data_IF_447942425091
#
_entry.id   IF_447942425091
#
_cell.length_a   1.000
_cell.length_b   1.000
_cell.length_c   1.000
_cell.angle_alpha   90.00
_cell.angle_beta   90.00
_cell.angle_gamma   90.00
#
_symmetry.space_group_name_H-M   'P 1'
#
loop_
_entity.id
_entity.type
_entity.pdbx_description
1 polymer ?
#
# COMPACT_ATOMS: atom_id res chain seq x y z
N UNK A 1 -6.20 -16.77 -6.40
CA UNK A 1 -6.78 -16.08 -5.76
C UNK A 1 -6.71 -14.61 -6.27
N UNK A 2 -6.08 -13.78 -6.12
CA UNK A 2 -6.45 -12.13 -6.59
C UNK A 2 -5.85 -11.82 -8.02
N UNK A 3 -4.64 -12.95 -7.93
CA UNK A 3 -4.29 -12.34 -9.64
C UNK A 3 -4.86 -13.35 -10.80
N UNK A 4 -5.73 -13.69 -10.46
CA UNK A 4 -6.67 -14.43 -11.86
C UNK A 4 -7.57 -13.63 -12.38
N UNK A 5 -7.75 -12.08 -11.67
CA UNK A 5 -7.93 -10.93 -12.04
C UNK A 5 -7.10 -9.54 -13.26
N UNK A 6 -6.05 -10.81 -13.36
CA UNK A 6 -4.72 -10.07 -14.17
C UNK A 6 -4.35 -8.80 -12.79
N UNK A 7 -3.67 -7.17 -13.57
CA UNK A 7 -3.49 -6.52 -13.04
C UNK A 7 -4.59 -5.65 -12.22
N UNK A 8 -5.76 -6.01 -12.27
CA UNK A 8 -7.28 -5.43 -11.91
C UNK A 8 -7.16 -3.60 -12.21
N UNK A 9 -6.35 -3.64 -13.27
CA UNK A 9 -6.49 -2.51 -13.90
C UNK A 9 -8.04 -1.75 -13.77
N UNK A 10 -8.12 -0.17 -12.65
CA UNK A 10 -9.14 0.10 -12.75
C UNK A 10 -9.81 0.86 -13.81
N UNK A 11 -11.09 0.68 -13.95
CA UNK A 11 -12.33 1.18 -14.76
C UNK A 11 -12.62 0.08 -16.11
N UNK A 12 -12.56 -1.61 -15.39
CA UNK A 12 -12.64 -2.80 -15.74
C UNK A 12 -13.59 -3.60 -15.40
N UNK A 13 -14.00 -4.37 -15.68
CA UNK A 13 -15.16 -5.03 -14.87
C UNK A 13 -14.50 -6.24 -14.04
N UNK A 14 -13.01 -7.27 -14.65
CA UNK A 14 -12.13 -7.37 -13.89
C UNK A 14 -11.81 -6.68 -12.40
N UNK A 15 -12.24 -5.41 -12.55
CA UNK A 15 -11.41 -4.59 -11.20
C UNK A 15 -12.52 -4.70 -10.86
N UNK A 16 -13.83 -4.81 -11.02
CA UNK A 16 -15.10 -4.70 -9.93
C UNK A 16 -15.11 -6.07 -9.50
N UNK A 17 -14.91 -7.23 -10.22
CA UNK A 17 -14.90 -8.93 -9.96
C UNK A 17 -13.83 -8.58 -8.68
N UNK A 18 -12.77 -7.94 -8.42
CA UNK A 18 -11.80 -8.14 -7.78
C UNK A 18 -12.53 -7.28 -6.61
N UNK A 19 -12.85 -6.43 -6.97
CA UNK A 19 -13.50 -5.34 -5.18
C UNK A 19 -14.46 -7.01 -4.76
N UNK A 20 -15.46 -7.30 -5.49
CA UNK A 20 -16.34 -8.09 -4.80
C UNK A 20 -15.37 -9.27 -4.81
N UNK A 21 -14.20 -10.29 -5.15
CA UNK A 21 -13.55 -10.84 -4.52
C UNK A 21 -13.23 -10.63 -2.88
N UNK A 22 -12.45 -9.61 -3.13
CA UNK A 22 -11.76 -8.70 -1.77
C UNK A 22 -12.91 -8.78 -0.62
N UNK A 23 -14.18 -7.77 -1.27
CA UNK A 23 -14.88 -7.74 -0.21
C UNK A 23 -15.99 -9.50 0.58
N UNK A 24 -15.49 -10.48 -0.61
CA UNK A 24 -15.78 -11.59 -0.05
C UNK A 24 -15.11 -12.24 0.62
N UNK A 25 -14.04 -12.40 0.50
CA UNK A 25 -12.66 -12.31 1.68
C UNK A 25 -12.66 -12.34 2.84
N UNK A 26 -12.73 -11.19 3.03
CA UNK A 26 -13.31 -10.24 4.57
C UNK A 26 -14.54 -10.72 5.14
N UNK A 27 -15.28 -10.66 4.10
CA UNK A 27 -16.81 -11.20 4.88
C UNK A 27 -16.28 -13.03 5.59
N UNK A 28 -15.77 -13.62 4.73
CA UNK A 28 -14.98 -14.81 5.08
C UNK A 28 -14.36 -15.39 6.29
N UNK A 29 -13.26 -14.36 6.53
CA UNK A 29 -12.49 -13.99 7.49
C UNK A 29 -13.25 -13.38 8.75
N UNK A 30 -14.66 -13.36 9.03
CA UNK A 30 -15.52 -12.81 10.19
C UNK A 30 -15.73 -11.47 10.10
N UNK A 31 -15.20 -10.33 9.07
CA UNK A 31 -14.73 -8.93 9.01
C UNK A 31 -16.32 -8.75 8.41
N UNK A 32 -17.62 -8.69 8.79
CA UNK A 32 -18.57 -8.99 8.21
C UNK A 32 -18.78 -7.00 8.33
N UNK A 33 -18.46 -6.31 8.53
CA UNK A 33 -19.01 -4.58 8.76
C UNK A 33 -18.15 -4.29 7.24
N UNK A 34 -18.31 -4.69 6.40
CA UNK A 34 -17.89 -4.43 5.05
C UNK A 34 -18.59 -3.05 4.71
N UNK A 35 -17.78 -1.92 4.27
CA UNK A 35 -18.18 -1.17 3.05
C UNK A 35 -17.93 -0.68 2.07
N UNK A 36 -18.59 0.14 0.76
CA UNK A 36 -17.65 0.81 0.26
C UNK A 36 -17.87 1.91 -0.15
N UNK A 37 -16.57 2.60 -0.91
CA UNK A 37 -16.81 4.10 -0.88
C UNK A 37 -17.16 4.22 -2.93
N UNK A 38 -17.93 5.07 -2.98
CA UNK A 38 -18.50 4.95 -4.39
C UNK A 38 -17.66 6.81 -4.65
N UNK A 39 -16.74 6.82 -5.66
CA UNK A 39 -16.45 7.94 -6.22
C UNK A 39 -15.98 7.43 -7.96
N UNK A 40 -16.50 9.16 -8.26
CA UNK A 40 -16.12 8.75 -9.78
C UNK A 40 -14.67 9.69 -10.88
N UNK A 41 -13.89 8.39 -11.21
CA UNK A 41 -13.42 9.07 -11.78
C UNK A 41 -13.06 9.40 -13.31
N UNK A 42 -12.72 10.82 -13.91
CA UNK A 42 -13.31 11.27 -15.36
C UNK A 42 -11.79 11.86 -15.47
N UNK A 43 -10.54 11.37 -15.77
CA UNK A 43 -9.68 12.18 -16.32
C UNK A 43 -9.67 12.90 -17.36
N UNK A 44 -9.15 14.17 -17.11
CA UNK A 44 -9.71 15.11 -18.07
C UNK A 44 -9.10 14.73 -19.70
N UNK A 45 -9.17 14.48 -20.80
CA UNK A 45 -8.45 14.16 -21.77
C UNK A 45 -7.51 14.89 -22.01
N UNK A 46 -6.31 14.34 -22.13
CA UNK A 46 -4.61 14.58 -22.04
C UNK A 46 -4.95 15.70 -23.44
N UNK A 47 -5.25 16.78 -23.28
CA UNK A 47 -4.48 17.88 -24.03
C UNK A 47 -2.73 18.13 -24.13
N UNK A 48 -2.47 17.72 -24.89
CA UNK A 48 -1.11 17.38 -25.47
C UNK A 48 0.25 18.75 -25.30
N UNK A 49 -0.31 19.13 -24.21
CA UNK A 49 0.26 20.79 -24.04
C UNK A 49 0.25 21.25 -22.57
N UNK A 50 -0.91 20.30 -21.92
CA UNK A 50 -0.37 20.49 -20.40
C UNK A 50 0.23 20.04 -19.75
N UNK A 51 1.25 19.60 -19.61
CA UNK A 51 2.69 19.43 -18.34
C UNK A 51 1.85 19.95 -17.41
N UNK A 52 0.49 19.48 -16.94
CA UNK A 52 0.35 19.48 -15.17
C UNK A 52 1.62 19.14 -14.21
N UNK A 53 2.18 19.81 -14.07
CA UNK A 53 2.89 19.48 -12.81
C UNK A 53 1.61 19.16 -12.07
N UNK A 54 1.95 17.77 -11.29
CA UNK A 54 1.23 17.77 -10.36
C UNK A 54 1.31 18.71 -9.35
N UNK A 55 -0.10 19.59 -9.42
CA UNK A 55 0.24 20.57 -8.07
C UNK A 55 -0.47 19.76 -6.54
N UNK A 56 0.62 18.80 -6.35
CA UNK A 56 0.81 18.52 -4.92
C UNK A 56 2.26 19.07 -4.65
N UNK A 57 1.81 20.04 -3.33
CA UNK A 57 2.71 21.17 -3.14
C UNK A 57 4.08 20.16 -2.27
N UNK A 58 3.55 19.11 -1.87
CA UNK A 58 4.61 17.99 -1.47
C UNK A 58 4.54 16.61 -2.35
N UNK A 59 4.53 17.54 -3.94
CA UNK A 59 5.13 16.08 -4.72
C UNK A 59 7.08 16.49 -4.63
N UNK A 60 7.74 15.74 -3.66
CA UNK A 60 8.96 15.77 -3.41
C UNK A 60 9.18 13.94 -3.47
N UNK A 61 9.44 13.86 -4.98
CA UNK A 61 9.77 12.86 -5.26
C UNK A 61 11.27 13.47 -5.01
N UNK A 62 11.63 12.38 -4.01
CA UNK A 62 12.86 12.86 -2.82
C UNK A 62 13.82 13.99 -3.35
N UNK A 63 14.48 14.31 -2.06
CA UNK A 63 15.02 15.87 -2.45
C UNK A 63 16.00 14.90 -3.33
N UNK A 64 16.64 14.94 -4.58
CA UNK A 64 17.18 15.28 -5.13
C UNK A 64 18.06 16.70 -4.66
N UNK A 65 18.88 16.42 -3.98
CA UNK A 65 19.24 17.73 -4.06
C UNK A 65 19.85 18.51 -4.78
N UNK A 66 19.41 18.29 -5.80
CA UNK A 66 19.70 19.14 -6.99
C UNK A 66 18.30 19.41 -7.39
N UNK A 67 16.94 19.23 -7.02
CA UNK A 67 15.82 19.38 -7.74
C UNK A 67 15.42 18.69 -8.82
N UNK A 68 16.44 18.19 -9.27
CA UNK A 68 16.37 16.70 -11.10
C UNK A 68 15.37 16.32 -10.10
N UNK A 69 13.72 15.92 -11.25
CA UNK A 69 13.57 14.35 -10.82
C UNK A 69 14.12 13.46 -11.60
N UNK A 70 14.82 12.90 -10.32
CA UNK A 70 15.18 11.16 -10.74
C UNK A 70 13.73 10.83 -11.85
N UNK A 71 13.96 11.00 -13.18
CA UNK A 71 13.05 10.93 -13.77
C UNK A 71 12.35 9.14 -13.83
N UNK A 72 11.15 8.77 -13.57
CA UNK A 72 10.58 7.63 -14.15
C UNK A 72 11.52 7.10 -15.26
N UNK A 73 11.92 7.35 -16.07
CA UNK A 73 12.59 7.33 -16.95
C UNK A 73 13.71 6.75 -17.29
N UNK A 74 14.86 7.24 -16.61
CA UNK A 74 16.00 7.15 -16.63
C UNK A 74 17.03 7.78 -17.77
N UNK A 75 16.32 8.32 -17.97
CA UNK A 75 16.48 9.02 -19.36
C UNK A 75 17.16 10.43 -19.55
N UNK A 76 17.28 10.67 -18.26
CA UNK A 76 17.84 12.23 -18.18
C UNK A 76 19.39 12.48 -18.35
N UNK A 77 20.05 13.25 -19.09
CA UNK A 77 21.90 13.09 -19.13
C UNK A 77 21.74 13.54 -17.38
N UNK A 78 22.76 12.34 -17.50
CA UNK A 78 23.60 12.47 -16.31
C UNK A 78 23.36 11.53 -14.75
N UNK A 79 22.01 11.30 -15.04
CA UNK A 79 21.19 11.04 -13.71
C UNK A 79 21.55 9.73 -13.27
N UNK A 80 21.72 8.82 -14.14
CA UNK A 80 21.80 7.25 -13.98
C UNK A 80 23.29 6.52 -12.98
N UNK A 81 23.91 7.21 -13.19
CA UNK A 81 25.50 7.22 -12.67
C UNK A 81 25.38 7.66 -11.13
N UNK A 82 24.70 8.61 -10.70
CA UNK A 82 25.58 8.85 -9.10
C UNK A 82 24.81 8.29 -8.03
N UNK A 83 23.99 7.42 -8.54
CA UNK A 83 23.72 6.45 -6.78
C UNK A 83 23.24 4.88 -7.58
N UNK A 84 23.97 4.29 -8.41
CA UNK A 84 23.46 2.92 -8.82
C UNK A 84 22.31 2.73 -9.86
N UNK A 85 21.72 4.45 -9.82
CA UNK A 85 19.81 3.75 -10.33
C UNK A 85 20.46 3.22 -11.91
N UNK A 86 19.67 2.44 -11.73
CA UNK A 86 19.21 0.91 -12.81
C UNK A 86 17.96 1.86 -13.05
N UNK A 87 17.84 2.44 -14.39
CA UNK A 87 16.86 3.15 -15.31
C UNK A 87 15.64 2.47 -15.05
N UNK A 88 14.85 2.59 -14.16
CA UNK A 88 13.60 2.24 -13.97
C UNK A 88 13.01 1.27 -15.60
N UNK A 89 12.68 0.50 -15.79
CA UNK A 89 11.86 -0.19 -17.23
C UNK A 89 10.91 0.72 -17.66
N UNK A 90 10.51 1.98 -16.82
CA UNK A 90 9.04 2.39 -16.81
C UNK A 90 7.77 1.53 -16.45
N UNK A 91 6.83 2.40 -17.13
CA UNK A 91 5.15 1.51 -17.11
C UNK A 91 5.49 1.12 -18.82
N UNK A 92 5.37 -0.25 -18.14
CA UNK A 92 4.68 -1.01 -19.71
C UNK A 92 3.15 -0.66 -20.40
N UNK A 93 3.26 0.04 -21.14
CA UNK A 93 2.20 0.53 -21.79
C UNK A 93 1.42 -0.30 -23.02
N UNK A 94 2.05 -1.27 -23.49
CA UNK A 94 1.83 -2.12 -24.64
C UNK A 94 1.57 -3.35 -23.62
N UNK A 95 -0.01 -4.31 -24.08
CA UNK A 95 -0.29 -5.15 -23.90
C UNK A 95 -0.05 -7.05 -24.26
N UNK A 96 0.53 -6.31 -25.43
CA UNK A 96 1.46 -7.21 -25.98
C UNK A 96 2.50 -7.76 -26.24
N UNK A 97 2.97 -6.87 -25.04
CA UNK A 97 4.82 -7.04 -24.56
C UNK A 97 3.88 -8.33 -23.36
N UNK A 98 3.22 -8.91 -22.98
CA UNK A 98 2.32 -9.95 -22.22
C UNK A 98 2.79 -11.48 -22.87
N UNK A 99 3.43 -11.81 -22.08
CA UNK A 99 3.92 -13.52 -22.51
C UNK A 99 2.98 -14.05 -22.26
N UNK A 100 1.64 -14.22 -21.84
CA UNK A 100 0.74 -15.07 -21.07
C UNK A 100 0.14 -14.97 -21.99
N UNK A 101 -1.24 -15.80 -22.45
CA UNK A 101 -2.29 -15.74 -23.69
C UNK A 101 -3.54 -15.45 -22.96
N UNK A 102 -3.46 -15.73 -21.61
CA UNK A 102 -4.71 -15.93 -20.79
C UNK A 102 -4.64 -14.47 -20.14
N UNK A 103 -3.36 -13.45 -19.95
CA UNK A 103 -3.26 -12.40 -19.28
C UNK A 103 -3.63 -10.93 -21.14
N UNK A 104 -3.19 -12.02 -21.70
CA UNK A 104 -3.61 -10.65 -22.93
C UNK A 104 -4.51 -10.84 -23.41
N UNK A 105 -5.51 -12.04 -23.08
CA UNK A 105 -6.77 -12.09 -23.19
C UNK A 105 -7.51 -10.87 -22.37
N UNK A 106 -7.04 -11.05 -20.75
CA UNK A 106 -7.98 -10.17 -20.13
C UNK A 106 -7.48 -8.35 -20.18
N UNK A 107 -6.11 -8.17 -20.65
CA UNK A 107 -6.15 -6.93 -20.98
C UNK A 107 -6.66 -6.22 -22.37
N UNK A 108 -7.19 -7.11 -23.05
CA UNK A 108 -7.70 -6.38 -24.34
C UNK A 108 -8.95 -5.37 -24.06
N UNK A 109 -9.83 -6.08 -22.20
CA UNK A 109 -10.66 -5.32 -21.88
C UNK A 109 -10.67 -3.70 -22.24
N UNK A 110 -11.21 -2.75 -22.21
CA UNK A 110 -10.55 -1.07 -22.26
C UNK A 110 -11.30 -0.61 -20.98
N UNK A 111 -10.60 0.12 -20.78
CA UNK A 111 -10.44 1.59 -19.26
C UNK A 111 -12.02 1.94 -19.34
N UNK A 112 -12.74 2.19 -19.14
CA UNK A 112 -13.83 3.29 -18.84
C UNK A 112 -13.72 4.05 -18.30
N UNK A 113 -14.20 5.57 -18.40
CA UNK A 113 -14.28 6.65 -17.16
C UNK A 113 -15.58 6.28 -16.62
N UNK A 114 -16.19 6.93 -15.38
CA UNK A 114 -16.96 7.28 -14.66
C UNK A 114 -16.84 6.26 -12.93
N UNK A 115 -18.04 5.83 -12.76
CA UNK A 115 -17.79 5.44 -11.01
C UNK A 115 -16.97 4.51 -10.88
N UNK A 116 -16.30 4.39 -9.81
CA UNK A 116 -15.13 3.44 -8.90
C UNK A 116 -15.85 3.66 -7.89
N UNK A 117 -15.25 2.13 -7.40
CA UNK A 117 -15.50 1.37 -5.66
C UNK A 117 -14.07 1.07 -5.38
N UNK A 118 -13.75 1.42 -4.55
CA UNK A 118 -13.18 0.88 -3.12
C UNK A 118 -13.85 0.31 -2.14
N UNK A 119 -13.36 -1.00 -1.07
CA UNK A 119 -13.98 -1.84 0.02
C UNK A 119 -12.79 -1.76 1.13
N UNK A 120 -13.59 -1.36 2.26
CA UNK A 120 -13.00 -2.15 3.50
C UNK A 120 -14.08 -2.13 4.46
N UNK A 121 -13.42 -3.07 4.92
CA UNK A 121 -13.82 -3.46 6.41
C UNK A 121 -13.43 -2.86 8.20
N UNK A 122 -14.77 -3.03 8.92
CA UNK A 122 -13.77 -2.15 10.23
C UNK A 122 -14.41 -4.06 11.36
N UNK A 123 -12.75 -3.99 11.94
CA UNK A 123 -13.19 -4.45 13.13
C UNK A 123 -13.96 -3.16 14.33
N UNK A 124 -14.65 -3.45 14.88
CA UNK A 124 -15.05 -2.84 16.12
C UNK A 124 -14.54 -3.12 17.19
N UNK A 125 -14.11 -1.82 18.29
CA UNK A 125 -12.94 -1.94 19.58
C UNK A 125 -14.61 -2.24 20.74
N UNK A 126 -13.68 -2.74 21.70
CA UNK A 126 -15.04 -3.20 22.42
C UNK A 126 -14.54 -2.30 23.65
N UNK A 127 -13.82 -1.02 23.73
CA UNK A 127 -14.07 -0.31 24.51
C UNK A 127 -14.07 1.53 24.21
N UNK A 128 -13.35 1.43 22.87
CA UNK A 128 -12.88 2.63 22.43
C UNK A 128 -13.32 2.81 21.01
N UNK A 129 -14.86 2.43 20.77
CA UNK A 129 -14.79 1.71 19.51
C UNK A 129 -15.07 3.04 18.64
N UNK A 130 -14.96 4.46 18.83
CA UNK A 130 -14.99 5.51 18.29
C UNK A 130 -13.40 5.97 18.23
N UNK A 131 -12.29 5.23 17.77
CA UNK A 131 -11.10 5.25 18.30
C UNK A 131 -10.72 4.44 17.12
N UNK A 132 -9.67 4.60 15.92
CA UNK A 132 -9.02 3.47 15.29
C UNK A 132 -7.78 3.86 14.71
N UNK A 133 -7.49 2.47 14.05
CA UNK A 133 -6.28 2.59 13.09
C UNK A 133 -6.77 2.48 11.99
N UNK A 134 -6.20 2.95 10.35
CA UNK A 134 -6.14 2.24 9.20
C UNK A 134 -4.94 1.23 8.68
N UNK A 135 -4.94 0.32 8.21
CA UNK A 135 -4.22 -0.39 7.40
C UNK A 135 -4.79 -0.73 5.77
N UNK A 136 -3.85 -0.81 5.21
CA UNK A 136 -4.55 -0.40 3.90
C UNK A 136 -3.27 -0.58 2.80
N UNK A 137 -3.74 -1.24 2.02
CA UNK A 137 -2.65 -1.26 0.64
C UNK A 137 -4.18 -0.94 -0.90
N UNK A 138 -3.30 -0.89 -1.63
CA UNK A 138 -4.19 -0.55 -2.98
C UNK A 138 -4.17 -2.11 -4.17
N UNK A 139 -5.44 -2.15 -4.42
CA UNK A 139 -6.02 -3.44 -5.27
C UNK A 139 -5.61 -2.83 -6.53
N UNK A 140 -5.80 -2.30 -7.32
CA UNK A 140 -5.43 -2.13 -8.60
C UNK A 140 -3.84 -2.29 -9.14
N UNK A 141 -3.93 -2.15 -10.37
CA UNK A 141 -2.33 -2.85 -10.75
C UNK A 141 -2.13 -1.66 -12.40
N UNK A 142 -0.92 -2.09 -12.68
CA UNK A 142 -0.30 -1.50 -13.86
C UNK A 142 0.27 -2.80 -14.71
N UNK A 143 0.70 -2.19 -15.73
CA UNK A 143 2.09 -2.73 -16.17
C UNK A 143 1.66 -4.06 -17.38
N UNK A 144 0.25 -4.37 -17.25
CA UNK A 144 0.11 -5.85 -17.88
C UNK A 144 -0.09 -7.18 -17.30
N UNK A 145 0.99 -7.22 -16.20
CA UNK A 145 1.04 -8.48 -15.74
C UNK A 145 -0.38 -8.63 -14.45
N UNK A 146 0.36 -9.38 -13.39
CA UNK A 146 -1.08 -9.80 -12.49
C UNK A 146 -0.55 -9.02 -11.02
N UNK A 147 0.02 -8.11 -11.31
CA UNK A 147 0.50 -6.50 -10.43
C UNK A 147 0.62 -7.52 -9.04
N UNK A 148 1.06 -8.73 -8.61
CA UNK A 148 1.47 -9.40 -7.84
C UNK A 148 2.17 -9.19 -6.78
N UNK A 149 3.14 -8.10 -6.81
CA UNK A 149 3.84 -7.24 -5.99
C UNK A 149 3.32 -6.17 -5.97
N UNK A 150 3.39 -5.38 -6.95
CA UNK A 150 2.50 -4.23 -6.91
C UNK A 150 1.29 -3.91 -7.14
N UNK A 151 0.16 -4.10 -6.38
CA UNK A 151 0.22 -4.15 -4.81
C UNK A 151 -0.76 -5.32 -4.19
N UNK A 152 -0.75 -6.25 -5.36
CA UNK A 152 -0.83 -7.76 -4.54
C UNK A 152 -0.51 -7.93 -2.76
N UNK A 153 0.87 -7.72 -3.04
CA UNK A 153 1.26 -8.22 -1.89
C UNK A 153 0.76 -7.56 -1.21
N UNK A 154 0.78 -6.24 -0.61
CA UNK A 154 0.16 -5.95 0.02
C UNK A 154 -1.30 -5.59 0.70
N UNK A 155 -1.93 -5.87 -0.60
CA UNK A 155 -3.64 -6.45 -0.54
C UNK A 155 -3.53 -7.71 0.25
N UNK A 156 -2.87 -8.64 -0.08
CA UNK A 156 -2.90 -9.99 1.08
C UNK A 156 -2.55 -9.71 2.26
N UNK A 157 -1.52 -9.08 2.60
CA UNK A 157 -0.94 -8.61 3.81
C UNK A 157 -2.01 -7.82 4.79
N UNK A 158 -3.09 -7.00 3.95
CA UNK A 158 -4.46 -6.36 4.53
C UNK A 158 -5.20 -7.38 5.14
N UNK A 159 -5.70 -8.66 4.06
CA UNK A 159 -6.37 -9.65 3.88
C UNK A 159 -6.00 -10.36 4.98
N UNK A 160 -4.95 -10.74 5.16
CA UNK A 160 -4.17 -11.64 6.29
C UNK A 160 -4.18 -11.01 7.93
N UNK A 161 -3.99 -9.57 8.00
CA UNK A 161 -4.29 -8.98 9.34
C UNK A 161 -5.55 -9.08 9.53
N UNK A 162 -6.70 -9.13 8.43
CA UNK A 162 -8.11 -8.98 8.84
C UNK A 162 -8.52 -10.09 9.38
N UNK A 163 -7.89 -11.42 8.55
CA UNK A 163 -8.47 -12.87 9.28
C UNK A 163 -7.82 -12.74 10.17
N UNK A 164 -6.36 -12.66 11.14
CA UNK A 164 -5.87 -12.44 12.46
C UNK A 164 -6.64 -11.62 13.65
N UNK A 165 -7.06 -10.76 12.96
CA UNK A 165 -7.82 -9.73 13.99
C UNK A 165 -9.14 -10.21 14.15
N UNK A 166 -9.61 -10.26 13.21
CA UNK A 166 -10.93 -11.02 13.44
C UNK A 166 -11.53 -12.41 13.72
N UNK A 167 -10.54 -13.16 14.17
CA UNK A 167 -10.27 -14.42 14.42
C UNK A 167 -11.21 -14.34 16.02
N UNK A 168 -12.53 -15.49 16.56
CA UNK A 168 -13.40 -15.57 17.33
C UNK A 168 -12.61 -14.97 18.91
N UNK A 169 -11.53 -15.44 18.92
CA UNK A 169 -11.01 -15.18 20.06
C UNK A 169 -10.19 -13.95 20.43
N UNK A 170 -10.39 -12.87 19.41
CA UNK A 170 -9.01 -11.63 19.43
C UNK A 170 -10.44 -10.84 19.60
N UNK A 171 -10.10 -9.70 20.42
CA UNK A 171 -10.30 -8.86 21.47
C UNK A 171 -9.80 -7.71 21.01
N UNK A 172 -10.25 -5.94 20.52
CA UNK A 172 -9.52 -5.01 20.46
C UNK A 172 -10.02 -3.66 21.40
N UNK A 173 -9.08 -3.35 22.18
CA UNK A 173 -9.91 -2.10 22.67
C UNK A 173 -10.18 -0.70 21.50
N UNK A 174 -9.45 -0.85 20.53
CA UNK A 174 -9.80 -0.11 19.54
C UNK A 174 -10.23 -0.32 18.71
N UNK A 175 -10.92 0.21 17.35
CA UNK A 175 -11.13 -0.59 16.12
C UNK A 175 -9.87 -0.32 15.44
N UNK A 176 -10.54 -1.63 14.29
CA UNK A 176 -9.53 -1.24 12.95
C UNK A 176 -9.52 -1.21 11.70
N UNK A 177 -9.56 -0.08 10.74
CA UNK A 177 -9.75 -0.18 9.30
C UNK A 177 -9.15 -1.23 8.30
N UNK A 178 -9.70 -2.07 7.76
CA UNK A 178 -8.70 -3.09 6.78
C UNK A 178 -9.41 -2.25 5.28
N UNK A 179 -8.64 -1.22 4.52
CA UNK A 179 -8.86 -0.69 3.55
C UNK A 179 -7.67 -1.08 2.23
N UNK A 180 -9.10 -1.42 1.49
CA UNK A 180 -8.58 -1.60 -0.18
C UNK A 180 -8.74 -0.67 -1.00
N UNK A 181 -7.74 0.46 -1.01
CA UNK A 181 -7.72 1.19 -1.95
C UNK A 181 -7.72 1.36 -3.58
N UNK A 182 -8.42 1.32 -4.45
CA UNK A 182 -8.56 1.48 -5.65
C UNK A 182 -8.15 3.11 -6.60
N UNK A 183 -7.55 2.63 -7.73
CA UNK A 183 -7.35 3.47 -9.00
C UNK A 183 -6.39 4.86 -8.34
N UNK A 184 -5.10 4.04 -7.51
CA UNK A 184 -3.68 4.41 -7.04
C UNK A 184 -2.97 4.87 -8.51
N UNK A 185 -2.98 3.85 -8.82
CA UNK A 185 -2.07 3.90 -10.14
C UNK A 185 -1.91 4.91 -11.14
N UNK A 186 -3.01 5.82 -11.01
CA UNK A 186 -3.33 7.02 -11.87
C UNK A 186 -3.84 8.13 -10.79
N UNK A 187 -3.44 8.12 -9.44
CA UNK A 187 -3.57 9.47 -8.75
C UNK A 187 -3.48 9.12 -7.59
N UNK A 188 -3.63 8.17 -6.93
CA UNK A 188 -4.01 7.90 -5.10
C UNK A 188 -5.81 8.43 -5.52
N UNK A 189 -6.65 7.80 -6.30
CA UNK A 189 -8.12 8.44 -6.56
C UNK A 189 -9.03 8.11 -5.73
N UNK A 190 -8.77 6.67 -4.83
CA UNK A 190 -9.51 5.57 -3.67
C UNK A 190 -9.46 6.74 -2.42
N UNK A 191 -8.07 6.69 -2.55
CA UNK A 191 -7.99 7.28 -0.86
C UNK A 191 -7.94 8.30 -0.62
N UNK A 192 -7.83 9.68 -2.03
CA UNK A 192 -8.32 10.91 -1.76
C UNK A 192 -9.65 10.54 -1.80
N UNK A 193 -10.98 10.21 -2.09
CA UNK A 193 -12.07 9.72 -2.18
C UNK A 193 -12.26 9.20 -1.04
N UNK A 194 -11.49 9.18 -0.71
CA UNK A 194 -11.99 8.42 1.24
C UNK A 194 -12.02 9.25 2.22
N UNK A 195 -10.50 10.10 2.24
CA UNK A 195 -10.17 11.34 2.76
C UNK A 195 -11.42 12.16 2.61
N UNK A 196 -11.57 12.53 1.33
CA UNK A 196 -12.72 13.78 0.88
C UNK A 196 -14.09 13.38 1.78
N UNK A 197 -14.30 11.87 1.43
CA UNK A 197 -15.59 11.72 2.17
C UNK A 197 -15.60 11.89 3.79
N UNK A 198 -14.80 11.17 4.76
CA UNK A 198 -14.75 10.61 5.50
C UNK A 198 -14.58 11.33 6.72
N UNK A 199 -13.06 12.64 6.35
CA UNK A 199 -12.38 13.68 7.15
C UNK A 199 -13.35 14.08 8.54
N UNK A 200 -14.95 14.70 7.73
CA UNK A 200 -15.51 15.46 8.97
C UNK A 200 -16.55 14.62 9.23
N UNK A 201 -16.71 13.46 9.33
CA UNK A 201 -17.47 12.04 10.12
C UNK A 201 -17.04 11.71 10.94
N UNK A 202 -15.31 12.01 11.67
CA UNK A 202 -14.79 11.59 12.55
C UNK A 202 -15.12 11.53 14.05
N UNK A 203 -15.53 10.40 14.78
CA UNK A 203 -15.64 10.51 15.84
C UNK A 203 -17.03 11.18 16.55
N UNK A 204 -17.94 10.89 15.26
CA UNK A 204 -19.28 11.67 15.34
C UNK A 204 -20.18 10.23 15.15
N UNK A 205 -21.04 9.87 16.79
CA UNK A 205 -21.70 8.88 17.14
C UNK A 205 -23.17 9.28 16.49
N UNK A 206 -23.45 8.20 15.25
CA UNK A 206 -24.93 8.09 15.38
C UNK A 206 -25.52 6.76 15.32
N UNK A 207 -26.79 6.97 15.88
CA UNK A 207 -27.31 8.51 16.50
C UNK A 207 -26.42 8.72 17.60
N UNK A 208 -26.67 9.80 17.69
CA UNK A 208 -26.01 10.35 19.38
C UNK A 208 -26.52 9.55 20.81
N UNK A 209 -25.40 9.13 21.29
CA UNK A 209 -25.55 8.24 22.37
C UNK A 209 -25.82 6.56 22.51
N UNK A 210 -25.53 6.54 20.96
CA UNK A 210 -26.09 4.72 20.44
C UNK A 210 -24.65 4.25 20.44
N UNK A 211 -23.28 4.71 20.65
CA UNK A 211 -21.76 3.92 21.24
C UNK A 211 -21.62 3.40 18.98
N UNK A 212 -22.34 3.98 18.32
CA UNK A 212 -22.02 3.66 16.84
C UNK A 212 -21.19 4.93 16.35
N UNK A 213 -19.90 4.54 15.52
CA UNK A 213 -19.27 5.43 15.06
C UNK A 213 -19.18 4.87 13.40
N UNK A 214 -19.85 5.57 12.40
CA UNK A 214 -19.56 5.27 11.24
C UNK A 214 -18.28 5.53 10.84
N UNK A 215 -17.68 6.35 11.73
CA UNK A 215 -16.24 7.18 10.93
C UNK A 215 -15.69 7.02 12.30
N UNK A 216 -15.14 6.10 13.15
CA UNK A 216 -14.44 6.47 14.18
C UNK A 216 -12.62 7.70 13.95
N UNK A 217 -12.42 8.60 15.32
CA UNK A 217 -10.94 9.39 14.69
C UNK A 217 -10.11 8.34 14.61
N UNK A 218 -9.79 8.29 13.59
CA UNK A 218 -8.29 8.53 13.56
C UNK A 218 -7.10 8.76 14.14
N UNK A 219 -5.80 7.29 14.45
CA UNK A 219 -5.42 7.67 15.26
C UNK A 219 -3.93 7.49 14.53
N UNK A 220 -3.83 6.76 13.86
CA UNK A 220 -2.55 6.25 12.49
C UNK A 220 -2.91 5.61 11.06
N UNK A 221 -2.73 6.32 9.98
CA UNK A 221 -2.65 5.15 9.17
C UNK A 221 -0.95 4.57 8.63
N UNK A 222 -1.84 3.02 8.03
CA UNK A 222 -0.22 2.63 7.72
C UNK A 222 -0.41 1.94 6.19
N UNK A 223 0.48 2.13 5.26
CA UNK A 223 -0.17 1.57 3.77
C UNK A 223 0.87 0.77 3.55
N UNK A 224 0.61 -0.72 2.99
CA UNK A 224 1.37 -1.32 2.71
C UNK A 224 1.49 -1.63 0.50
N UNK A 225 2.76 -1.80 0.22
CA UNK A 225 3.01 -0.87 -0.61
C UNK A 225 4.17 -1.45 -1.35
N UNK A 226 4.39 -3.11 -2.12
CA UNK A 226 5.16 -3.59 -2.88
C UNK A 226 5.83 -4.33 -1.26
N UNK A 227 5.82 -5.81 -1.42
CA UNK A 227 6.55 -6.24 -0.31
C UNK A 227 6.86 -7.33 -0.57
N UNK A 228 7.33 -7.92 -1.95
CA UNK A 228 7.84 -8.94 -2.69
C UNK A 228 8.95 -8.81 -2.73
N UNK A 229 10.02 -7.89 -3.18
CA UNK A 229 11.38 -8.27 -3.64
C UNK A 229 11.98 -8.45 -3.07
N UNK A 230 12.79 -9.40 -1.99
CA UNK A 230 13.98 -9.26 -1.40
C UNK A 230 15.07 -8.87 -2.17
N UNK A 231 15.44 -8.09 -1.75
CA UNK A 231 16.67 -7.36 -1.83
C UNK A 231 17.83 -6.44 -1.05
N UNK A 232 17.50 -6.74 -0.03
CA UNK A 232 17.85 -5.74 1.31
C UNK A 232 18.95 -6.77 2.13
N UNK A 233 18.68 -6.25 3.52
CA UNK A 233 19.99 -6.91 3.83
C UNK A 233 19.67 -8.38 4.37
N UNK A 234 21.02 -9.10 5.09
CA UNK A 234 20.85 -10.43 5.43
C UNK A 234 19.73 -11.18 6.40
N UNK A 235 19.26 -12.16 5.81
CA UNK A 235 18.60 -12.65 6.99
C UNK A 235 19.11 -13.21 8.31
N UNK A 236 18.07 -12.96 9.64
CA UNK A 236 18.51 -13.80 10.86
C UNK A 236 19.58 -15.15 10.97
N UNK A 237 19.12 -15.86 9.81
CA UNK A 237 20.20 -16.65 9.71
C UNK A 237 21.45 -16.58 9.07
N UNK A 238 21.55 -15.43 8.77
CA UNK A 238 23.34 -14.98 7.71
C UNK A 238 22.68 -15.56 6.46
N UNK A 239 22.15 -15.88 5.78
CA UNK A 239 21.53 -16.02 4.24
C UNK A 239 21.56 -14.91 3.41
N UNK A 240 21.69 -15.00 2.18
CA UNK A 240 21.10 -13.59 1.17
C UNK A 240 20.64 -14.49 0.24
N UNK A 241 19.61 -13.67 -0.68
CA UNK A 241 19.48 -13.75 -1.76
C UNK A 241 20.06 -13.64 -2.84
N UNK A 242 20.77 -14.44 -3.85
CA UNK A 242 21.38 -13.91 -5.19
C UNK A 242 21.21 -12.47 -5.59
N UNK A 243 19.64 -12.07 -5.53
CA UNK A 243 19.19 -10.64 -5.70
C UNK A 243 19.30 -9.89 -4.50
N UNK A 244 19.71 -10.38 -3.48
CA UNK A 244 19.45 -9.09 -2.07
C UNK A 244 20.84 -8.36 -1.96
N UNK A 245 20.66 -7.16 -1.60
CA UNK A 245 21.43 -5.99 -1.48
C UNK A 245 21.46 -5.98 0.15
N UNK A 246 22.75 -5.31 0.36
CA UNK A 246 22.82 -4.73 1.84
C UNK A 246 22.50 -3.77 2.48
N UNK A 247 21.25 -3.21 2.03
CA UNK A 247 20.20 -3.12 2.43
C UNK A 247 18.94 -3.32 3.03
N UNK A 248 18.43 -2.54 4.00
CA UNK A 248 17.26 -3.53 4.79
C UNK A 248 16.29 -3.48 3.86
N UNK A 249 15.62 -4.75 4.04
CA UNK A 249 13.99 -5.53 3.38
C UNK A 249 12.90 -4.75 3.34
N UNK A 250 12.46 -4.20 4.99
CA UNK A 250 11.46 -3.68 5.15
C UNK A 250 11.96 -1.72 5.55
N UNK A 251 11.30 -1.04 5.02
CA UNK A 251 11.40 0.02 4.49
C UNK A 251 10.08 0.80 5.60
N UNK A 252 10.52 1.45 6.32
CA UNK A 252 8.97 2.22 6.93
C UNK A 252 9.21 3.40 6.81
N UNK A 253 8.53 4.07 6.20
CA UNK A 253 8.79 5.76 5.37
C UNK A 253 7.75 6.30 6.02
N UNK A 254 8.29 7.80 6.50
CA UNK A 254 7.06 9.16 6.47
C UNK A 254 7.48 9.49 6.06
N UNK A 255 7.02 10.74 5.84
CA UNK A 255 7.20 12.22 5.30
C UNK A 255 7.46 13.44 6.29
N UNK A 256 8.24 13.50 5.72
CA UNK A 256 9.15 14.93 7.01
C UNK A 256 8.71 15.67 6.22
N UNK A 257 8.23 16.19 5.35
CA UNK A 257 7.83 17.95 4.99
C UNK A 257 6.04 17.77 5.35
N UNK A 258 5.32 16.91 6.26
CA UNK A 258 4.11 16.84 6.61
C UNK A 258 3.97 17.56 8.03
N UNK A 259 3.15 18.27 8.02
CA UNK A 259 2.45 18.69 9.30
C UNK A 259 2.52 17.88 10.82
N UNK A 260 2.21 16.61 10.18
CA UNK A 260 2.59 15.54 11.51
C UNK A 260 3.91 14.35 11.68
N UNK A 261 4.71 15.62 10.64
CA UNK A 261 5.94 14.84 10.78
C UNK A 261 6.60 13.91 11.87
N UNK A 262 6.49 14.62 13.13
CA UNK A 262 6.93 13.90 14.44
C UNK A 262 6.01 12.82 14.90
N UNK A 263 4.97 13.02 15.02
CA UNK A 263 3.92 11.82 15.25
C UNK A 263 4.47 11.17 14.14
N UNK A 264 4.05 10.89 12.88
CA UNK A 264 4.74 9.92 11.74
C UNK A 264 5.73 9.60 12.17
N UNK A 265 6.70 9.95 12.59
CA UNK A 265 8.33 9.36 12.53
C UNK A 265 8.14 8.85 13.90
N UNK A 266 7.48 9.45 15.23
CA UNK A 266 7.62 8.13 16.26
C UNK A 266 7.16 6.82 15.82
N UNK A 267 5.60 7.25 14.80
CA UNK A 267 4.96 5.54 14.80
C UNK A 267 6.40 4.63 13.74
N UNK A 268 6.78 5.54 13.07
CA UNK A 268 7.26 4.42 12.39
C UNK A 268 8.66 3.69 12.65
N UNK A 269 9.41 4.60 14.10
CA UNK A 269 10.19 4.13 14.65
C UNK A 269 9.38 2.68 15.96
N UNK A 270 8.09 2.78 16.36
CA UNK A 270 7.28 2.13 17.10
C UNK A 270 7.46 0.94 16.04
N UNK A 271 7.01 0.89 14.87
CA UNK A 271 6.73 0.11 13.74
C UNK A 271 8.02 -0.95 14.07
N UNK A 272 9.53 -0.32 13.35
CA UNK A 272 10.68 -0.54 13.81
C UNK A 272 11.36 -1.38 15.01
N UNK A 273 10.60 -0.90 16.23
CA UNK A 273 11.01 -1.70 17.35
C UNK A 273 10.39 -3.01 17.47
N UNK A 274 9.04 -3.06 17.21
CA UNK A 274 8.12 -4.28 16.83
C UNK A 274 9.02 -5.07 15.78
N UNK A 275 9.45 -4.33 14.51
CA UNK A 275 10.23 -5.71 13.59
C UNK A 275 10.97 -6.00 14.05
N UNK A 276 12.10 -5.33 15.07
CA UNK A 276 13.33 -5.82 15.74
C UNK A 276 12.85 -7.15 16.74
N UNK A 277 11.34 -7.04 17.70
CA UNK A 277 11.43 -7.98 18.29
C UNK A 277 10.76 -8.66 17.96
N UNK A 278 9.85 -8.97 16.74
CA UNK A 278 8.61 -10.30 16.49
C UNK A 278 8.98 -10.15 15.02
N UNK A 279 9.40 -9.72 13.99
CA UNK A 279 9.72 -10.07 12.46
C UNK A 279 11.56 -10.00 12.14
N UNK A 280 12.11 -10.76 13.02
CA UNK A 280 13.33 -10.74 13.00
C UNK A 280 14.12 -11.23 11.75
N UNK A 281 13.73 -11.93 11.15
CA UNK A 281 13.87 -12.86 9.46
C UNK A 281 14.36 -11.44 8.10
N UNK A 282 13.68 -10.36 8.40
CA UNK A 282 13.97 -9.11 7.35
C UNK A 282 14.15 -7.78 8.36
N UNK A 283 15.16 -7.02 8.84
CA UNK A 283 15.55 -6.34 9.61
C UNK A 283 14.52 -5.03 8.84
N UNK A 284 14.47 -3.78 9.70
CA UNK A 284 13.11 -2.79 9.01
C UNK A 284 14.17 -1.56 9.15
N UNK A 285 14.49 -0.91 8.56
CA UNK A 285 14.66 1.36 8.77
C UNK A 285 13.67 1.67 8.56
N UNK A 286 14.03 3.45 8.85
CA UNK A 286 13.22 4.22 9.24
C UNK A 286 13.47 5.24 7.91
N UNK A 287 12.62 5.58 6.87
CA UNK A 287 13.14 6.84 6.01
C UNK A 287 12.40 8.06 6.22
N UNK A 288 12.73 9.08 5.58
CA UNK A 288 11.74 10.34 5.97
C UNK A 288 10.94 10.70 4.19
N UNK A 289 10.63 9.61 3.32
CA UNK A 289 10.42 10.26 1.60
C UNK A 289 8.94 9.76 1.54
N UNK A 290 8.43 8.84 2.37
CA UNK A 290 7.19 8.56 1.86
C UNK A 290 6.46 9.79 0.98
N UNK A 291 5.68 9.28 -0.16
CA UNK A 291 5.54 9.82 -1.06
C UNK A 291 4.58 8.60 -2.20
N UNK A 292 3.83 8.75 -2.92
CA UNK A 292 3.31 8.41 -4.18
C UNK A 292 2.62 6.90 -3.17
N UNK A 293 1.78 7.12 -2.92
CA UNK A 293 1.25 6.18 -2.37
C UNK A 293 0.12 6.51 -1.25
N UNK A 294 -1.30 5.84 -1.22
CA UNK A 294 -2.21 6.06 -0.46
C UNK A 294 -2.12 6.63 1.36
N UNK A 295 -0.76 5.97 1.70
CA UNK A 295 -0.71 7.11 3.03
C UNK A 295 -0.44 8.50 3.10
N UNK A 296 -0.29 8.87 1.84
CA UNK A 296 -0.26 10.41 1.07
C UNK A 296 -0.96 11.27 1.64
N UNK A 297 -2.66 11.13 0.89
CA UNK A 297 -3.54 11.70 1.63
C UNK A 297 -3.96 11.82 2.89
N UNK A 298 -3.33 11.25 3.82
CA UNK A 298 -3.89 11.32 5.12
C UNK A 298 -2.96 12.12 5.94
N UNK A 299 -1.52 12.14 5.36
CA UNK A 299 0.39 12.72 6.26
C UNK A 299 -0.56 13.78 6.73
N UNK A 300 -1.28 14.85 6.57
CA UNK A 300 -1.62 15.82 7.22
C UNK A 300 -2.55 16.09 7.94
N UNK A 301 -3.36 14.93 8.02
CA UNK A 301 -4.43 14.94 9.06
C UNK A 301 -4.39 13.38 10.42
N UNK A 302 -3.16 12.83 9.96
CA UNK A 302 -3.24 11.84 10.86
C UNK A 302 -1.72 11.09 10.41
N UNK A 303 -0.81 10.56 11.46
CA UNK A 303 0.16 10.12 12.03
C UNK A 303 0.24 9.03 10.60
N UNK A 304 0.55 9.21 9.46
CA UNK A 304 0.99 8.04 8.41
C UNK A 304 2.16 7.88 7.57
N UNK A 305 2.09 6.28 7.68
CA UNK A 305 3.33 5.62 7.25
C UNK A 305 3.08 4.99 6.50
N UNK A 306 4.40 4.47 5.37
CA UNK A 306 4.21 3.40 4.47
C UNK A 306 5.66 2.27 4.86
N UNK A 307 4.88 0.93 4.46
CA UNK A 307 5.98 -0.32 4.82
C UNK A 307 5.77 -0.43 3.17
N UNK A 308 7.39 -0.65 2.82
CA UNK A 308 8.05 -0.87 1.56
C UNK A 308 9.26 -2.11 1.27
N UNK A 309 9.14 -2.78 0.46
CA UNK A 309 10.44 -3.11 0.60
C UNK A 309 11.72 -2.51 -0.45
N UNK A 310 11.91 -1.17 -0.73
CA UNK A 310 13.07 -0.39 -0.90
C UNK A 310 12.63 1.40 -0.32
N UNK A 311 13.62 1.61 0.28
CA UNK A 311 13.29 3.02 0.48
C UNK A 311 13.34 4.03 -0.83
N UNK A 312 12.61 5.10 -0.71
CA UNK A 312 12.35 6.04 -1.92
C UNK A 312 13.26 6.92 -2.26
N UNK A 313 14.00 7.42 -1.00
CA UNK A 313 14.49 8.71 -1.26
C UNK A 313 15.79 7.97 -1.61
N UNK A 314 16.64 7.45 -0.73
CA UNK A 314 17.99 7.28 -0.98
C UNK A 314 18.39 5.94 -1.88
N UNK A 315 17.39 5.23 -2.31
CA UNK A 315 17.92 4.01 -2.77
C UNK A 315 16.94 3.44 -4.69
N UNK A 316 16.06 4.29 -4.97
CA UNK A 316 15.16 4.58 -5.87
C UNK A 316 16.20 4.17 -6.99
N UNK A 317 15.71 3.36 -7.77
CA UNK A 317 16.54 2.79 -8.75
C UNK A 317 17.62 1.57 -8.45
N UNK A 318 18.27 1.25 -7.51
CA UNK A 318 19.51 0.63 -6.98
C UNK A 318 19.03 -0.59 -6.21
N UNK A 319 17.92 -1.28 -6.17
CA UNK A 319 17.53 -2.13 -5.89
C UNK A 319 15.65 -2.05 -5.72
N UNK A 320 15.64 -1.10 -7.25
CA UNK A 320 14.00 -1.34 -7.20
C UNK A 320 13.61 -2.19 -7.99
N UNK A 321 12.06 -3.09 -7.53
CA UNK A 321 11.87 -4.04 -8.25
C UNK A 321 11.85 -3.97 -9.67
N UNK A 322 12.98 -4.72 -10.74
CA UNK A 322 12.47 -4.81 -11.84
C UNK A 322 11.11 -5.21 -12.91
N UNK A 323 10.30 -5.90 -11.96
CA UNK A 323 9.07 -6.31 -12.46
C UNK A 323 8.40 -5.33 -12.25
N UNK A 324 8.55 -4.10 -11.25
CA UNK A 324 7.26 -3.19 -10.81
C UNK A 324 6.91 -2.24 -12.22
N UNK A 325 5.45 -2.61 -12.46
CA UNK A 325 4.83 -2.01 -13.66
C UNK A 325 5.02 -3.10 -14.87
N UNK A 326 5.84 -3.94 -14.98
CA UNK A 326 5.66 -4.68 -16.07
C UNK A 326 5.07 -6.15 -16.25
N UNK A 327 5.29 -6.58 -17.53
CA UNK A 327 4.37 -8.06 -18.01
C UNK A 327 4.79 -8.94 -16.97
N UNK A 328 5.89 -9.05 -16.15
CA UNK A 328 6.45 -10.20 -15.43
C UNK A 328 6.27 -9.54 -13.82
N UNK A 329 5.07 -8.64 -13.33
CA UNK A 329 4.91 -8.70 -12.18
C UNK A 329 3.69 -9.72 -12.12
N UNK A 330 4.28 -10.80 -11.97
CA UNK A 330 3.46 -12.30 -11.96
C UNK A 330 3.69 -13.07 -10.73
N UNK A 331 2.59 -13.67 -10.50
CA UNK A 331 2.79 -14.70 -9.29
C UNK A 331 3.98 -15.40 -9.02
N UNK A 332 4.25 -15.92 -10.09
CA UNK A 332 5.11 -17.22 -10.36
C UNK A 332 6.71 -16.42 -10.53
N UNK A 333 6.52 -15.24 -10.56
CA UNK A 333 8.13 -14.55 -10.60
C UNK A 333 8.55 -14.79 -9.21
N UNK A 334 7.56 -14.56 -8.32
CA UNK A 334 8.09 -14.43 -7.07
C UNK A 334 8.31 -15.90 -6.05
N UNK A 335 9.62 -15.83 -5.66
CA UNK A 335 9.97 -17.27 -4.41
C UNK A 335 9.45 -16.99 -3.37
N UNK A 336 9.85 -18.60 -2.79
CA UNK A 336 9.14 -18.63 -1.50
C UNK A 336 10.16 -17.06 -0.86
N UNK A 337 11.49 -17.02 -0.61
CA UNK A 337 12.16 -16.22 -0.31
C UNK A 337 11.28 -14.76 -0.34
N UNK A 338 10.78 -14.35 -1.48
CA UNK A 338 9.98 -13.19 -1.52
C UNK A 338 8.90 -13.04 -0.46
N UNK A 339 8.19 -13.75 -0.64
CA UNK A 339 7.18 -14.27 0.34
C UNK A 339 7.20 -14.07 1.68
N UNK A 340 8.17 -14.32 2.14
CA UNK A 340 8.82 -14.40 3.51
C UNK A 340 9.00 -13.07 3.66
N UNK A 341 9.94 -12.13 2.78
CA UNK A 341 9.50 -10.95 3.02
C UNK A 341 8.54 -9.93 3.74
N UNK A 342 7.41 -10.44 2.51
CA UNK A 342 5.88 -10.38 3.31
C UNK A 342 5.24 -10.48 4.33
N UNK A 343 5.60 -12.07 4.73
CA UNK A 343 5.30 -12.59 6.21
C UNK A 343 5.89 -11.02 6.92
N UNK A 344 7.07 -11.30 7.08
CA UNK A 344 7.74 -10.52 7.77
C UNK A 344 7.73 -8.88 7.80
N UNK A 345 6.48 -8.17 6.68
CA UNK A 345 6.00 -6.98 7.01
C UNK A 345 4.38 -6.93 7.71
N UNK A 346 4.35 -7.87 7.16
CA UNK A 346 2.89 -8.64 8.11
C UNK A 346 3.27 -8.81 9.47
N UNK A 347 4.28 -9.96 10.04
CA UNK A 347 4.28 -10.09 11.13
C UNK A 347 4.83 -7.75 12.33
N UNK A 348 5.74 -7.90 11.55
CA UNK A 348 5.91 -5.76 12.09
C UNK A 348 4.79 -5.03 12.45
N UNK A 349 3.47 -5.50 11.06
CA UNK A 349 2.19 -4.67 11.72
C UNK A 349 1.71 -5.62 12.35
N UNK A 350 1.25 -6.17 12.35
CA UNK A 350 0.58 -7.22 13.67
C UNK A 350 0.81 -6.91 14.81
N UNK A 351 2.43 -7.10 14.96
CA UNK A 351 2.65 -6.75 16.34
C UNK A 351 2.65 -5.24 17.05
N UNK A 352 2.88 -4.34 15.76
CA UNK A 352 2.29 -3.01 16.13
C UNK A 352 1.25 -2.48 16.58
N UNK A 353 0.42 -3.04 15.81
CA UNK A 353 -1.01 -2.58 15.99
C UNK A 353 -1.83 -2.91 17.00
N UNK A 354 -1.12 -4.76 17.05
CA UNK A 354 -1.74 -5.43 18.45
C UNK A 354 -1.59 -4.83 19.42
N UNK A 355 -0.64 -3.44 20.00
CA UNK A 355 -0.30 -2.88 20.95
C UNK A 355 -1.30 -1.72 20.83
N UNK A 356 -1.07 -1.33 19.58
CA UNK A 356 -1.85 0.23 19.89
C UNK A 356 -3.47 -0.06 19.94
N UNK A 357 -3.49 -1.47 19.72
CA UNK A 357 -5.48 -1.34 20.09
C UNK A 357 -5.72 -2.26 21.06
N UNK A 358 -4.79 -2.55 21.75
CA UNK A 358 -4.78 -3.58 23.01
C UNK A 358 -5.17 -4.50 22.91
N UNK A 359 -4.68 -5.52 21.81
CA UNK A 359 -5.67 -6.53 21.42
C UNK A 359 -5.24 -7.54 22.68
N UNK A 360 -5.97 -8.23 22.88
CA UNK A 360 -5.57 -9.69 23.64
C UNK A 360 -7.09 -11.20 23.30
N UNK A 361 -6.00 -12.14 23.40
CA UNK A 361 -6.61 -13.19 23.33
C UNK A 361 -7.96 -13.43 24.66
N UNK A 362 -9.01 -14.05 24.35
CA UNK A 362 -10.11 -14.37 25.11
C UNK A 362 -9.97 -15.83 25.96
N UNK A 363 -10.06 -15.68 26.93
CA UNK A 363 -9.52 -17.20 27.47
C UNK A 363 -10.77 -18.12 27.25
#
# INVERSE_FOLDING_TARGET
GLTQFGDRRQGTERNRQAIDWIEAQLQSVGCTTTERIDYIHDPAPRNSSSRRQSQNPLNVDGPTATGKQIGRNGSGPGGSSIFGYRGSTGVNNDPMNQPDERLRELNREPTTNGPRQEVYCTKIGTTNPGEMYIIGAHMDGHGWGEAANDDGSGTAIVLELARVFNAPDVQTERSIRFALWNNEETGLNGSRAYVEQRTGLQGQEVPPGSGNYPEPRWLGMVQHDMMLFDHGAPRADGTVSPNQRPEADINIEFQSAAELAPEARALAFFFKATNDAYATDYPATVGPHMTNTDSTPFMDLVPAISLRENERGAHIGAGWDPHWHQPTDVFDTFTDDDFRLGLASAQTTLAAIAQLVNAAISQ
#
